data_IF_097320703805
#
_entry.id   IF_097320703805
#
_cell.length_a   1.000
_cell.length_b   1.000
_cell.length_c   1.000
_cell.angle_alpha   90.00
_cell.angle_beta   90.00
_cell.angle_gamma   90.00
#
_symmetry.space_group_name_H-M   'P 1'
#
loop_
_entity.id
_entity.type
_entity.pdbx_description
1 polymer ?
#
# COMPACT_ATOMS: atom_id res chain seq x y z
N UNK A 1 11.27 0.54 4.24
CA UNK A 1 12.86 1.02 3.98
C UNK A 1 12.89 2.43 3.12
N UNK A 2 13.18 3.25 3.44
CA UNK A 2 13.29 5.03 3.03
C UNK A 2 14.94 5.11 2.88
N UNK A 3 15.18 4.93 1.58
CA UNK A 3 16.72 5.53 0.74
C UNK A 3 16.91 7.00 0.85
N UNK A 4 17.88 7.62 1.59
CA UNK A 4 18.22 9.16 1.18
C UNK A 4 19.49 9.17 0.91
N UNK A 5 19.72 10.01 -0.20
CA UNK A 5 20.69 10.50 -0.58
C UNK A 5 21.49 11.64 -0.28
N UNK A 6 22.77 11.78 0.34
CA UNK A 6 23.28 12.69 0.86
C UNK A 6 23.77 14.12 0.45
N UNK A 7 24.71 14.69 1.36
CA UNK A 7 25.31 15.97 0.98
C UNK A 7 26.53 15.93 1.04
N UNK A 8 26.76 14.59 0.96
CA UNK A 8 28.12 14.19 0.24
C UNK A 8 28.30 13.45 -1.00
N UNK A 9 26.90 13.86 -1.34
CA UNK A 9 27.24 13.61 -3.17
C UNK A 9 26.76 12.40 -3.82
N UNK A 10 26.45 11.29 -2.81
CA UNK A 10 26.63 9.75 -2.96
C UNK A 10 24.52 9.07 -3.04
N UNK A 11 24.28 8.78 -4.69
CA UNK A 11 23.02 7.68 -3.85
C UNK A 11 22.19 7.96 -5.15
N UNK A 12 22.49 9.13 -5.66
CA UNK A 12 21.83 10.01 -6.47
C UNK A 12 20.41 9.20 -6.96
N UNK A 13 20.13 8.08 -7.67
CA UNK A 13 18.93 7.31 -8.15
C UNK A 13 18.20 6.80 -6.94
N UNK A 14 18.75 6.77 -5.73
CA UNK A 14 17.74 5.99 -4.76
C UNK A 14 17.35 6.83 -3.57
N UNK A 15 17.48 8.62 -3.83
CA UNK A 15 16.93 9.24 -2.58
C UNK A 15 14.77 9.21 -2.74
N UNK A 16 14.42 8.58 -1.60
CA UNK A 16 13.48 9.16 -1.67
C UNK A 16 12.76 10.60 -1.22
N UNK A 17 13.92 11.31 -0.21
CA UNK A 17 13.41 12.63 0.03
C UNK A 17 12.48 13.23 -0.99
N UNK A 18 12.86 13.49 -2.03
CA UNK A 18 12.03 14.64 -3.04
C UNK A 18 10.23 13.58 -3.41
N UNK A 19 10.12 12.84 -3.10
CA UNK A 19 9.15 11.98 -3.22
C UNK A 19 8.39 11.92 -1.98
N UNK A 20 8.91 11.86 -0.76
CA UNK A 20 8.50 11.66 0.28
C UNK A 20 8.16 13.43 0.87
N UNK A 21 9.03 14.03 0.13
CA UNK A 21 8.69 15.43 0.35
C UNK A 21 7.48 16.38 -0.57
N UNK A 22 7.24 15.31 -2.21
CA UNK A 22 5.85 15.63 -2.53
C UNK A 22 4.55 15.35 -1.62
N UNK A 23 4.88 13.81 -1.15
CA UNK A 23 3.88 13.14 -0.65
C UNK A 23 3.29 14.26 0.32
N UNK A 24 4.51 14.98 1.41
CA UNK A 24 3.33 15.53 2.38
C UNK A 24 2.93 17.03 2.05
N UNK A 25 3.02 17.34 0.82
CA UNK A 25 1.77 18.16 0.70
C UNK A 25 0.70 17.95 -0.30
N UNK A 26 0.38 16.42 -0.59
CA UNK A 26 -0.61 16.25 -1.35
C UNK A 26 -2.11 16.35 0.28
N UNK A 27 -3.18 16.71 -0.02
CA UNK A 27 -4.18 16.73 0.60
C UNK A 27 -4.27 15.49 0.81
N UNK A 28 -4.93 14.69 1.70
CA UNK A 28 -5.53 14.05 2.73
C UNK A 28 -6.60 13.72 2.10
N UNK A 29 -7.06 12.74 1.42
CA UNK A 29 -8.48 11.78 1.35
C UNK A 29 -9.07 11.21 2.89
N UNK A 30 -10.74 11.36 1.87
CA UNK A 30 -11.23 10.22 3.18
C UNK A 30 -10.75 8.64 2.88
N UNK A 31 -11.00 8.21 4.16
CA UNK A 31 -10.34 6.86 4.46
C UNK A 31 -11.51 6.18 3.78
N UNK A 32 -10.94 4.98 3.27
CA UNK A 32 -11.56 3.61 2.20
C UNK A 32 -12.41 2.78 3.91
N UNK A 33 -13.64 2.17 3.27
CA UNK A 33 -13.72 1.33 4.11
C UNK A 33 -13.61 -0.36 3.76
N UNK A 34 -13.67 -0.87 4.75
CA UNK A 34 -12.71 -2.30 4.35
C UNK A 34 -14.16 -3.26 4.84
N UNK A 35 -14.96 -4.17 3.90
CA UNK A 35 -15.94 -4.48 3.86
C UNK A 35 -15.06 -6.80 3.78
N UNK A 36 -15.85 -7.27 4.81
CA UNK A 36 -15.05 -8.76 5.05
C UNK A 36 -16.80 -9.03 4.94
N UNK A 37 -16.69 -10.57 4.15
CA UNK A 37 -17.51 -11.35 3.83
C UNK A 37 -18.14 -11.75 4.81
N UNK A 38 -19.46 -11.56 5.39
CA UNK A 38 -20.29 -12.66 6.84
C UNK A 38 -20.13 -13.52 6.88
N UNK A 39 -19.57 -14.28 5.88
CA UNK A 39 -19.28 -15.91 6.06
C UNK A 39 -18.19 -16.27 6.92
N UNK A 40 -17.17 -15.62 7.61
CA UNK A 40 -16.07 -15.35 8.03
C UNK A 40 -16.49 -14.68 9.39
N UNK A 41 -17.05 -15.63 10.57
CA UNK A 41 -17.02 -14.91 11.87
C UNK A 41 -15.92 -15.66 12.49
N UNK A 42 -14.68 -16.30 12.62
CA UNK A 42 -13.66 -16.55 13.20
C UNK A 42 -12.46 -16.30 12.39
N UNK A 43 -11.04 -16.91 13.39
CA UNK A 43 -9.93 -16.97 12.84
C UNK A 43 -9.92 -18.24 12.09
N UNK A 44 -10.43 -19.19 12.19
CA UNK A 44 -9.90 -20.56 12.07
C UNK A 44 -11.12 -20.55 10.26
N UNK A 45 -12.14 -19.48 10.16
CA UNK A 45 -12.43 -19.50 8.91
C UNK A 45 -11.46 -18.94 7.48
N UNK A 46 -10.35 -18.31 8.21
CA UNK A 46 -9.03 -17.77 7.49
C UNK A 46 -7.96 -18.41 6.81
N UNK A 47 -8.08 -19.80 7.25
CA UNK A 47 -7.13 -20.53 6.87
C UNK A 47 -7.50 -21.59 5.88
N UNK A 48 -8.72 -20.93 5.28
CA UNK A 48 -9.49 -21.99 4.01
C UNK A 48 -9.00 -20.82 2.62
N UNK A 49 -8.54 -19.03 3.41
CA UNK A 49 -8.31 -18.52 2.52
C UNK A 49 -6.97 -18.72 2.06
N UNK A 50 -5.90 -18.95 2.96
CA UNK A 50 -4.46 -18.79 2.56
C UNK A 50 -4.31 -20.01 1.33
N UNK A 51 -5.25 -20.64 1.30
CA UNK A 51 -5.12 -22.22 0.27
C UNK A 51 -5.93 -21.32 -1.02
N UNK A 52 -6.94 -20.12 -0.99
CA UNK A 52 -7.78 -19.55 -1.85
C UNK A 52 -6.96 -19.04 -3.17
N UNK A 53 -8.07 -19.08 -4.01
CA UNK A 53 -7.10 -18.43 -5.43
C UNK A 53 -7.13 -16.97 -5.33
N UNK A 54 -6.58 -16.26 -6.46
CA UNK A 54 -7.06 -14.44 -6.02
C UNK A 54 -8.50 -14.18 -5.98
N UNK A 55 -9.25 -14.83 -7.17
CA UNK A 55 -10.28 -14.37 -7.03
C UNK A 55 -11.11 -14.63 -6.06
N UNK A 56 -11.20 -15.74 -5.28
CA UNK A 56 -12.05 -16.09 -4.04
C UNK A 56 -11.39 -14.90 -2.97
N UNK A 57 -10.38 -14.87 -2.79
CA UNK A 57 -9.39 -13.95 -2.02
C UNK A 57 -9.92 -12.84 -1.98
N UNK A 58 -10.07 -11.70 -3.32
CA UNK A 58 -10.77 -10.72 -3.59
C UNK A 58 -12.26 -10.51 -2.94
N UNK A 59 -13.21 -11.72 -3.63
CA UNK A 59 -14.64 -11.87 -2.78
C UNK A 59 -14.79 -11.66 -1.27
N UNK A 60 -13.70 -12.10 -0.88
CA UNK A 60 -13.96 -12.09 0.83
C UNK A 60 -13.66 -10.76 1.34
N UNK A 61 -12.87 -9.71 0.62
CA UNK A 61 -12.54 -8.24 1.44
C UNK A 61 -12.31 -7.39 0.29
N UNK A 62 -13.05 -6.44 0.17
CA UNK A 62 -13.84 -5.28 -0.59
C UNK A 62 -13.40 -4.29 0.38
N UNK A 63 -12.67 -3.40 -0.89
CA UNK A 63 -12.33 -2.53 -0.17
C UNK A 63 -13.64 -0.75 -0.89
N UNK A 64 -13.86 -0.14 -0.23
CA UNK A 64 -14.81 0.29 -0.96
C UNK A 64 -14.12 1.92 -0.60
N UNK A 65 -14.48 3.02 -1.76
CA UNK A 65 -14.10 4.27 -1.68
C UNK A 65 -12.69 4.74 -1.64
N UNK A 66 -11.85 3.84 -2.13
CA UNK A 66 -10.82 4.06 -2.16
C UNK A 66 -9.92 4.88 -3.03
N UNK A 67 -9.78 6.25 -2.83
CA UNK A 67 -9.38 7.50 -3.93
C UNK A 67 -7.66 7.48 -3.79
N UNK A 68 -7.38 6.70 -3.94
CA UNK A 68 -5.13 7.42 -3.39
C UNK A 68 -5.01 8.40 -4.58
N UNK A 69 -4.46 8.81 -4.74
CA UNK A 69 -3.44 10.07 -5.43
C UNK A 69 -2.43 9.42 -5.93
N UNK A 70 -2.27 9.14 -7.18
CA UNK A 70 -1.07 8.62 -8.45
C UNK A 70 0.16 8.28 -7.39
N UNK A 71 0.42 7.02 -7.42
CA UNK A 71 1.56 6.61 -7.07
C UNK A 71 2.87 7.06 -7.79
N UNK A 72 3.85 7.36 -6.42
CA UNK A 72 5.09 7.81 -6.89
C UNK A 72 6.02 6.76 -6.87
N UNK A 73 6.73 6.76 -8.01
CA UNK A 73 7.96 5.83 -8.50
C UNK A 73 9.16 6.29 -7.58
N UNK A 74 9.48 4.97 -6.45
CA UNK A 74 10.65 5.37 -5.62
C UNK A 74 11.96 4.06 -6.37
N UNK A 75 12.59 4.71 -6.58
CA UNK A 75 13.99 3.97 -7.25
C UNK A 75 14.45 3.29 -5.86
N UNK A 76 14.29 1.86 -6.31
CA UNK A 76 14.72 1.37 -5.02
C UNK A 76 16.43 0.43 -5.26
N UNK A 77 17.03 0.91 -4.16
CA UNK A 77 18.67 0.20 -4.79
C UNK A 77 18.44 -1.78 -4.44
N UNK A 78 19.15 -2.22 -5.60
CA UNK A 78 19.46 -3.71 -5.86
C UNK A 78 20.49 -3.87 -5.11
#
# INVERSE_FOLDING_TARGET
HIYTAKADGSMSEYDHIPGLEEQLTREPRALPRLEISPEFQDLDDLTALLEADTESLLQTFRLHDYHPHTALTFKVAV
#
